data_IF_100369375855
#
_entry.id   IF_100369375855
#
_cell.length_a   1.000
_cell.length_b   1.000
_cell.length_c   1.000
_cell.angle_alpha   90.00
_cell.angle_beta   90.00
_cell.angle_gamma   90.00
#
_symmetry.space_group_name_H-M   'P 1'
#
loop_
_entity.id
_entity.type
_entity.pdbx_description
1 polymer ?
#
# COMPACT_ATOMS: atom_id res chain seq x y z
N UNK A 1 8.73 9.44 9.36
CA UNK A 1 8.68 7.69 10.13
C UNK A 1 7.94 7.14 9.04
N UNK A 2 7.97 5.74 9.17
CA UNK A 2 7.20 4.88 8.65
C UNK A 2 5.98 5.05 9.57
N UNK A 3 4.95 5.26 9.00
CA UNK A 3 3.62 5.31 9.20
C UNK A 3 3.34 6.63 9.36
N UNK A 4 4.10 7.74 9.53
CA UNK A 4 3.47 9.09 8.51
C UNK A 4 2.58 9.53 7.72
N UNK A 5 1.47 9.94 8.33
CA UNK A 5 0.38 10.53 7.11
C UNK A 5 0.69 11.23 5.92
N UNK A 6 0.73 10.75 5.27
CA UNK A 6 0.78 11.33 3.58
C UNK A 6 -0.11 11.93 2.95
N UNK A 7 -1.15 11.39 2.82
CA UNK A 7 -2.50 11.74 2.19
C UNK A 7 -3.86 11.93 3.12
N UNK A 8 -5.05 12.35 3.18
CA UNK A 8 -5.92 12.38 3.59
C UNK A 8 -7.20 11.93 2.13
N UNK A 9 -7.86 11.20 2.16
CA UNK A 9 -8.89 11.08 1.30
C UNK A 9 -9.78 10.81 1.64
N UNK A 10 -11.40 11.27 0.89
CA UNK A 10 -12.92 11.26 1.10
C UNK A 10 -13.18 9.83 0.64
N UNK A 11 -13.34 8.39 1.56
CA UNK A 11 -13.27 7.26 1.24
C UNK A 11 -14.94 7.46 0.40
N UNK A 12 -15.93 8.19 1.18
CA UNK A 12 -17.44 8.33 0.88
C UNK A 12 -17.55 9.18 -0.57
N UNK A 13 -17.37 10.34 -0.62
CA UNK A 13 -17.01 10.60 -2.00
C UNK A 13 -16.47 9.63 -3.36
N UNK A 14 -15.04 8.94 -2.69
CA UNK A 14 -15.02 8.32 -4.15
C UNK A 14 -15.65 7.12 -4.27
N UNK A 15 -16.08 6.43 -3.14
CA UNK A 15 -17.66 5.64 -3.64
C UNK A 15 -18.83 6.04 -4.07
N UNK A 16 -19.57 7.58 -3.70
CA UNK A 16 -20.36 7.84 -4.36
C UNK A 16 -20.28 8.50 -5.85
N UNK A 17 -18.95 7.83 -5.99
CA UNK A 17 -18.54 8.87 -7.44
C UNK A 17 -18.75 7.72 -8.53
N UNK A 18 -18.42 6.33 -8.15
CA UNK A 18 -18.29 5.04 -8.81
C UNK A 18 -16.96 5.33 -9.61
N UNK A 19 -15.53 5.73 -8.63
CA UNK A 19 -14.08 5.54 -8.61
C UNK A 19 -13.42 3.95 -8.07
N UNK A 20 -12.32 4.06 -8.83
CA UNK A 20 -11.78 2.99 -8.74
C UNK A 20 -11.49 2.98 -6.67
N UNK A 21 -10.80 2.49 -6.42
CA UNK A 21 -10.76 2.40 -4.75
C UNK A 21 -9.53 1.53 -4.02
N UNK A 22 -8.94 0.51 -5.49
CA UNK A 22 -7.78 0.00 -5.38
C UNK A 22 -6.44 0.82 -5.13
N UNK A 23 -6.07 0.43 -4.11
CA UNK A 23 -4.31 1.50 -4.01
C UNK A 23 -3.34 0.43 -4.73
N UNK A 24 -2.63 0.94 -5.51
CA UNK A 24 -1.40 -0.05 -5.68
C UNK A 24 0.15 0.75 -5.60
N UNK A 25 0.55 0.03 -4.91
CA UNK A 25 1.93 0.23 -3.93
C UNK A 25 2.90 -0.57 -4.77
N UNK A 26 3.26 0.32 -5.83
CA UNK A 26 4.72 -0.55 -6.44
C UNK A 26 5.81 0.00 -6.32
N UNK A 27 7.33 -0.96 -6.26
CA UNK A 27 8.44 -0.82 -6.19
C UNK A 27 8.82 -0.93 -7.68
N UNK A 28 9.71 0.33 -7.87
CA UNK A 28 10.12 0.93 -9.07
C UNK A 28 11.31 0.42 -9.43
N UNK A 29 12.23 0.03 -8.84
CA UNK A 29 14.30 0.05 -8.64
C UNK A 29 13.86 -1.78 -8.60
N UNK A 30 13.45 -1.90 -9.86
CA UNK A 30 13.22 -3.27 -10.46
C UNK A 30 14.90 -4.38 -10.21
N UNK A 31 15.59 -3.31 -10.78
CA UNK A 31 17.18 -4.17 -10.65
C UNK A 31 17.92 -4.04 -9.73
N UNK A 32 17.52 -3.59 -8.33
CA UNK A 32 17.75 -4.00 -7.40
C UNK A 32 16.90 -4.72 -6.50
N UNK A 33 15.67 -4.91 -6.86
CA UNK A 33 14.95 -6.08 -5.95
C UNK A 33 15.55 -7.61 -6.52
N UNK A 34 15.73 -8.01 -5.68
CA UNK A 34 15.41 -9.70 -5.69
C UNK A 34 14.08 -10.18 -5.44
N UNK A 35 13.56 -9.92 -4.61
CA UNK A 35 11.50 -10.48 -4.44
C UNK A 35 11.41 -9.59 -3.49
N UNK A 36 9.96 -9.75 -3.15
CA UNK A 36 9.04 -9.12 -2.69
C UNK A 36 7.77 -9.98 -1.89
N UNK A 37 8.00 -10.21 -0.63
CA UNK A 37 7.38 -11.25 0.32
C UNK A 37 6.08 -10.77 1.04
N UNK A 38 4.45 -10.97 0.34
CA UNK A 38 3.99 -10.37 1.59
C UNK A 38 3.70 -11.49 2.83
N UNK A 39 3.99 -10.61 3.92
CA UNK A 39 3.84 -11.28 5.35
C UNK A 39 2.63 -11.03 5.67
N UNK A 40 1.56 -10.41 5.24
CA UNK A 40 0.41 -9.93 5.66
C UNK A 40 -0.92 -9.94 4.42
N UNK A 41 -2.18 -10.79 4.63
CA UNK A 41 -2.89 -10.43 3.62
C UNK A 41 -4.20 -10.66 4.36
N UNK A 42 -5.43 -10.15 3.75
CA UNK A 42 -7.05 -9.92 4.23
C UNK A 42 -7.06 -8.02 4.73
N UNK A 43 -7.61 -8.01 5.89
CA UNK A 43 -7.62 -6.87 6.29
C UNK A 43 -6.59 -6.27 7.23
N UNK A 44 -5.50 -5.17 6.76
CA UNK A 44 -4.91 -5.05 7.90
C UNK A 44 -4.82 -3.59 8.43
N UNK A 45 -5.08 -2.81 9.60
CA UNK A 45 -5.07 -1.45 10.23
C UNK A 45 -3.65 -1.15 9.84
N UNK A 46 -3.80 0.81 10.14
CA UNK A 46 -2.65 1.32 9.43
C UNK A 46 -1.51 1.10 9.96
N UNK A 47 -0.68 1.27 9.97
CA UNK A 47 1.22 0.63 10.26
C UNK A 47 1.52 -0.60 10.87
N UNK A 48 0.59 -1.24 9.93
CA UNK A 48 0.92 -2.74 10.13
C UNK A 48 1.81 -2.98 8.65
N UNK A 49 3.09 -4.13 8.94
CA UNK A 49 3.93 -4.78 8.20
C UNK A 49 2.90 -5.87 7.20
N UNK A 50 3.58 -5.18 5.62
CA UNK A 50 2.41 -6.24 4.96
C UNK A 50 3.69 -6.72 3.79
N UNK A 51 4.71 -5.81 4.12
CA UNK A 51 5.59 -6.60 3.04
C UNK A 51 7.44 -6.90 3.32
N UNK A 52 7.97 -7.44 2.97
CA UNK A 52 9.59 -7.28 3.30
C UNK A 52 10.17 -7.22 1.81
N UNK A 53 11.05 -6.31 1.11
CA UNK A 53 11.82 -6.54 0.26
C UNK A 53 13.19 -6.35 0.75
N UNK A 54 13.41 -7.62 -0.31
CA UNK A 54 14.75 -8.24 -0.14
C UNK A 54 15.59 -7.54 -1.90
N UNK A 55 16.44 -6.95 -1.35
CA UNK A 55 18.03 -6.91 -2.03
C UNK A 55 18.93 -7.37 -2.78
#
# INVERSE_FOLDING_TARGET
MAGDLLVVADLAAIQSADREKTIVVAFTNTTEIKSVDLVAKGAQTAKTLVAKVNL
#
